data_IF_956789573289
#
_entry.id   IF_956789573289
#
_cell.length_a   1.000
_cell.length_b   1.000
_cell.length_c   1.000
_cell.angle_alpha   90.00
_cell.angle_beta   90.00
_cell.angle_gamma   90.00
#
_symmetry.space_group_name_H-M   'P 1'
#
loop_
_entity.id
_entity.type
_entity.pdbx_description
1 polymer ?
#
# COMPACT_ATOMS: atom_id res chain seq x y z
N UNK A 1 11.38 9.62 1.77
CA UNK A 1 12.83 8.90 1.37
C UNK A 1 14.14 9.22 2.39
N UNK A 2 14.35 10.17 2.33
CA UNK A 2 15.61 11.29 2.65
C UNK A 2 16.34 10.38 3.93
N UNK A 3 15.64 10.11 5.04
CA UNK A 3 16.00 9.18 6.50
C UNK A 3 16.80 7.53 5.69
N UNK A 4 15.83 7.01 4.36
CA UNK A 4 16.71 5.58 4.25
C UNK A 4 17.86 5.78 2.90
N UNK A 5 17.75 6.89 2.24
CA UNK A 5 18.74 7.51 1.64
C UNK A 5 20.36 7.49 1.78
N UNK A 6 20.20 7.59 3.46
CA UNK A 6 21.31 7.59 3.76
C UNK A 6 22.28 6.21 4.85
N UNK A 7 21.44 5.69 3.94
CA UNK A 7 21.83 3.71 4.51
C UNK A 7 21.89 3.21 3.05
N UNK A 8 20.85 3.53 2.55
CA UNK A 8 20.32 2.77 0.59
C UNK A 8 21.11 3.64 -0.16
N UNK A 9 21.18 2.57 -1.20
CA UNK A 9 21.13 3.09 -2.79
C UNK A 9 19.53 2.34 -3.44
N UNK A 10 19.63 3.35 -4.14
CA UNK A 10 17.81 2.54 -4.58
C UNK A 10 17.90 2.82 -6.29
N UNK A 11 17.07 1.19 -6.55
CA UNK A 11 17.02 1.38 -8.38
C UNK A 11 16.24 2.07 -8.62
N UNK A 12 15.56 2.63 -10.01
CA UNK A 12 14.60 3.09 -10.78
C UNK A 12 13.46 2.61 -10.45
N UNK A 13 12.28 3.06 -10.14
CA UNK A 13 11.11 2.47 -10.06
C UNK A 13 10.31 1.59 -10.83
N UNK A 14 9.93 0.39 -10.52
CA UNK A 14 9.44 -0.36 -11.39
C UNK A 14 7.35 -0.82 -11.29
N UNK A 15 7.51 -0.37 -10.25
CA UNK A 15 6.00 -0.04 -10.21
C UNK A 15 5.42 1.01 -9.21
N UNK A 16 4.23 2.04 -9.84
CA UNK A 16 4.03 2.41 -8.41
C UNK A 16 2.73 2.13 -7.77
N UNK A 17 2.57 1.69 -6.57
CA UNK A 17 1.28 1.76 -5.40
C UNK A 17 0.29 2.76 -5.18
N UNK A 18 -0.84 2.54 -5.45
CA UNK A 18 -1.39 3.08 -4.78
C UNK A 18 -2.12 2.62 -3.58
N UNK A 19 -2.46 3.92 -2.29
CA UNK A 19 -2.72 3.52 -1.21
C UNK A 19 -4.45 3.78 -1.20
N UNK A 20 -5.27 2.65 -0.54
CA UNK A 20 -6.72 3.13 -1.04
C UNK A 20 -6.97 2.53 0.63
N UNK A 21 -8.00 3.00 1.31
CA UNK A 21 -9.05 2.25 1.87
C UNK A 21 -10.01 0.93 1.87
N UNK A 22 -9.77 -0.02 2.76
CA UNK A 22 -11.07 -0.85 2.38
C UNK A 22 -12.06 -1.03 4.19
N UNK A 23 -13.19 -1.61 3.44
CA UNK A 23 -14.05 -1.60 4.44
C UNK A 23 -15.09 -2.45 4.03
N UNK A 24 -15.83 -3.04 5.56
CA UNK A 24 -16.55 -4.42 5.29
C UNK A 24 -18.40 -3.23 5.58
N UNK A 25 -18.09 -2.22 5.50
CA UNK A 25 -19.43 -1.29 6.27
C UNK A 25 -20.01 -0.26 5.19
N UNK A 26 -20.88 -0.19 4.73
CA UNK A 26 -21.64 0.56 3.66
C UNK A 26 -21.78 2.40 3.92
N UNK A 27 -21.80 2.31 5.32
CA UNK A 27 -21.71 3.37 5.41
C UNK A 27 -20.15 4.37 5.83
N UNK A 28 -19.34 3.44 5.73
CA UNK A 28 -17.57 4.13 5.78
C UNK A 28 -17.12 4.22 4.63
N UNK A 29 -18.20 4.15 3.18
CA UNK A 29 -17.88 4.34 1.96
C UNK A 29 -18.65 5.21 1.15
N UNK A 30 -18.31 6.40 0.49
CA UNK A 30 -17.05 6.85 0.58
C UNK A 30 -16.56 7.45 2.14
N UNK A 31 -14.93 7.45 2.15
CA UNK A 31 -14.58 7.56 3.53
C UNK A 31 -14.25 9.32 3.83
N UNK A 32 -14.82 9.83 2.40
CA UNK A 32 -15.01 11.46 2.84
C UNK A 32 -16.30 11.85 3.20
N UNK A 33 -17.28 10.97 3.09
CA UNK A 33 -18.90 11.18 3.71
C UNK A 33 -18.48 10.98 4.80
N UNK A 34 -17.81 10.37 5.56
CA UNK A 34 -17.63 10.27 6.90
C UNK A 34 -16.77 11.18 8.01
N UNK A 35 -17.75 11.37 9.33
CA UNK A 35 -16.91 12.54 10.10
C UNK A 35 -16.02 11.44 10.60
N UNK A 36 -14.57 11.90 10.74
CA UNK A 36 -13.32 11.33 10.69
C UNK A 36 -13.28 10.92 12.85
N UNK A 37 -14.10 11.24 13.31
CA UNK A 37 -14.19 10.96 14.46
C UNK A 37 -14.87 9.79 15.16
N UNK A 38 -15.48 9.31 13.43
CA UNK A 38 -15.85 7.92 13.99
C UNK A 38 -15.25 7.09 13.19
N UNK A 39 -14.01 7.50 12.58
CA UNK A 39 -12.96 6.41 11.88
C UNK A 39 -12.29 5.71 13.09
N UNK A 40 -11.86 4.58 12.91
CA UNK A 40 -11.29 3.67 13.57
C UNK A 40 -10.45 2.74 12.89
N UNK A 41 -9.17 3.32 12.35
CA UNK A 41 -8.33 3.08 10.96
C UNK A 41 -7.42 1.99 11.38
N UNK A 42 -7.74 0.59 10.79
CA UNK A 42 -6.38 -0.25 10.63
C UNK A 42 -5.12 0.23 9.80
N UNK A 43 -4.15 0.04 10.61
CA UNK A 43 -2.63 -0.37 9.57
C UNK A 43 -1.46 -0.99 10.07
N UNK A 44 -0.79 -1.02 9.46
CA UNK A 44 0.42 -2.02 9.38
C UNK A 44 1.81 -1.37 9.91
N UNK A 45 2.53 -1.61 10.88
CA UNK A 45 3.50 -0.93 11.61
C UNK A 45 4.68 -0.57 10.94
N UNK A 46 5.28 0.10 11.05
CA UNK A 46 6.84 0.60 9.71
C UNK A 46 5.94 0.68 8.38
N UNK A 47 5.30 1.24 8.22
CA UNK A 47 4.87 1.26 6.44
C UNK A 47 4.59 2.82 6.33
N UNK A 48 4.21 3.08 4.89
CA UNK A 48 4.26 4.40 4.31
C UNK A 48 2.90 4.59 5.02
N UNK A 49 1.58 3.92 5.14
CA UNK A 49 0.68 3.91 5.17
C UNK A 49 0.15 4.67 6.51
N UNK A 50 0.40 4.09 7.58
CA UNK A 50 0.82 4.21 9.13
C UNK A 50 1.15 5.62 8.84
N UNK A 51 2.46 6.45 8.52
CA UNK A 51 3.00 7.80 8.47
C UNK A 51 1.58 8.84 7.89
N UNK A 52 1.25 8.50 7.00
CA UNK A 52 0.01 8.60 5.94
C UNK A 52 -1.41 9.26 7.25
N UNK A 53 -1.26 8.26 7.85
CA UNK A 53 -2.49 8.17 8.93
C UNK A 53 -2.34 8.72 10.22
N UNK A 54 -1.30 8.64 10.76
CA UNK A 54 -0.76 9.71 11.44
C UNK A 54 -0.43 11.34 11.14
N UNK A 55 0.05 11.53 10.20
CA UNK A 55 -0.01 12.79 9.61
C UNK A 55 -1.71 13.50 9.75
N UNK A 56 -2.54 12.73 8.51
CA UNK A 56 -3.61 13.60 7.93
C UNK A 56 -4.54 13.14 9.14
N UNK A 57 -4.79 11.86 9.41
CA UNK A 57 -6.27 11.69 10.23
C UNK A 57 -6.35 11.42 12.00
N UNK A 58 -4.73 11.53 12.18
CA UNK A 58 -4.38 11.99 13.76
C UNK A 58 -5.39 13.56 14.39
N UNK A 59 -4.61 14.64 13.04
CA UNK A 59 -5.36 15.67 13.90
C UNK A 59 -7.21 16.01 13.09
N UNK A 60 -7.47 14.91 13.15
CA UNK A 60 -9.13 14.95 12.52
C UNK A 60 -9.41 14.61 13.38
N UNK A 61 -8.85 13.99 14.84
CA UNK A 61 -9.59 12.66 15.83
C UNK A 61 -10.46 11.29 15.46
N UNK A 62 -9.82 10.82 14.36
CA UNK A 62 -9.99 9.73 14.01
C UNK A 62 -8.89 8.51 15.15
N UNK A 63 -9.36 7.36 15.37
CA UNK A 63 -8.70 6.48 15.96
C UNK A 63 -8.02 5.71 15.13
N UNK A 64 -6.42 5.50 15.39
CA UNK A 64 -5.95 5.21 14.67
C UNK A 64 -4.92 3.31 16.07
N UNK A 65 -5.20 2.48 15.16
CA UNK A 65 -4.57 1.01 15.59
C UNK A 65 -3.28 0.65 14.31
N UNK A 66 -2.21 0.21 15.12
CA UNK A 66 -1.37 -0.29 14.53
C UNK A 66 -1.22 -1.70 14.52
N UNK A 67 -0.85 -2.55 13.65
CA UNK A 67 -0.98 -4.06 13.52
C UNK A 67 0.60 -4.18 13.00
N UNK A 68 0.95 -5.79 13.83
CA UNK A 68 2.34 -6.66 13.13
C UNK A 68 2.43 -7.09 12.11
N UNK A 69 1.07 -7.89 11.18
CA UNK A 69 0.71 -8.09 10.17
C UNK A 69 -0.36 -7.71 9.68
N UNK A 70 -0.06 -8.18 8.36
CA UNK A 70 -1.53 -7.57 7.44
C UNK A 70 -2.96 -8.40 7.94
N UNK A 71 -2.64 -9.75 8.18
CA UNK A 71 -3.76 -10.67 8.39
C UNK A 71 -4.28 -10.52 9.68
N UNK A 72 -3.91 -9.41 11.06
CA UNK A 72 -4.75 -9.22 12.26
C UNK A 72 -5.08 -8.43 11.36
N UNK A 73 -5.03 -6.95 10.38
CA UNK A 73 -5.54 -5.80 9.58
C UNK A 73 -6.79 -6.61 9.67
N UNK A 74 -6.72 -7.37 8.31
CA UNK A 74 -8.53 -7.92 7.96
C UNK A 74 -9.00 -9.02 9.20
N UNK A 75 -8.58 -9.48 10.18
CA UNK A 75 -9.51 -10.05 11.26
C UNK A 75 -9.86 -8.72 12.00
N UNK A 76 -9.09 -7.99 11.88
CA UNK A 76 -9.73 -6.78 12.87
C UNK A 76 -10.93 -5.99 12.34
N UNK A 77 -10.78 -5.73 10.78
CA UNK A 77 -11.74 -5.14 10.45
C UNK A 77 -13.12 -6.15 9.93
N UNK A 78 -12.71 -7.43 9.88
CA UNK A 78 -13.92 -8.52 10.01
C UNK A 78 -14.63 -8.28 11.31
N UNK A 79 -13.67 -8.14 12.57
CA UNK A 79 -14.57 -7.99 13.94
C UNK A 79 -15.24 -7.21 14.18
N UNK A 80 -14.66 -5.92 13.05
CA UNK A 80 -15.51 -4.37 13.74
C UNK A 80 -14.49 -3.67 14.78
N UNK A 81 -13.62 -4.45 14.76
CA UNK A 81 -12.67 -3.73 15.99
C UNK A 81 -12.21 -2.29 14.99
N UNK A 82 -11.95 -2.16 13.90
CA UNK A 82 -11.51 -1.37 13.01
C UNK A 82 -12.74 -1.18 12.05
N UNK A 83 -13.04 0.01 11.66
CA UNK A 83 -13.86 -0.03 10.60
C UNK A 83 -13.38 0.22 9.08
N UNK A 84 -12.37 0.65 8.95
CA UNK A 84 -11.30 1.27 7.45
C UNK A 84 -10.08 0.19 7.99
N UNK A 85 -9.65 0.08 7.37
CA UNK A 85 -7.68 -0.40 7.02
C UNK A 85 -7.75 0.55 5.60
N UNK A 86 -6.23 1.23 5.95
CA UNK A 86 -6.15 1.83 4.80
C UNK A 86 -4.38 0.93 4.31
N UNK A 87 -4.02 0.13 2.75
CA UNK A 87 -3.47 -0.10 2.52
C UNK A 87 -2.69 -0.14 1.14
N UNK A 88 -1.62 -0.71 1.04
CA UNK A 88 -1.32 -0.23 -0.76
C UNK A 88 -1.87 -0.93 -1.51
N UNK A 89 -1.54 -0.86 -3.03
CA UNK A 89 -2.39 -1.21 -4.27
C UNK A 89 -2.25 -2.90 -3.80
N UNK A 90 -1.44 -3.70 -4.46
CA UNK A 90 -1.02 -5.08 -4.42
C UNK A 90 -2.07 -6.00 -3.54
N UNK A 91 -1.56 -6.05 -2.66
CA UNK A 91 -2.03 -6.54 -1.28
C UNK A 91 -3.75 -6.48 -1.05
N UNK A 92 -4.62 -4.97 -0.99
CA UNK A 92 -5.24 -4.48 -1.13
C UNK A 92 -5.95 -5.56 -2.16
N UNK A 93 -5.58 -5.29 -3.44
CA UNK A 93 -6.23 -6.29 -5.01
C UNK A 93 -6.41 -7.30 -4.44
N UNK A 94 -5.61 -7.99 -4.07
CA UNK A 94 -5.46 -8.95 -3.64
C UNK A 94 -6.67 -9.55 -2.91
N UNK A 95 -6.64 -9.14 -1.52
CA UNK A 95 -7.70 -9.32 -0.39
C UNK A 95 -8.90 -9.12 -0.83
N UNK A 96 -9.13 -8.11 -2.00
CA UNK A 96 -10.81 -8.07 -2.28
C UNK A 96 -11.05 -8.83 -3.34
N UNK A 97 -9.86 -9.56 -4.27
CA UNK A 97 -10.55 -10.81 -4.92
C UNK A 97 -9.98 -12.37 -4.05
N UNK A 98 -9.74 -12.21 -3.36
CA UNK A 98 -9.56 -13.61 -2.17
C UNK A 98 -11.02 -13.63 -2.02
N UNK A 99 -11.48 -15.22 -1.40
CA UNK A 99 -12.55 -15.68 -0.82
C UNK A 99 -12.90 -14.53 0.47
N UNK A 100 -11.86 -14.34 1.37
CA UNK A 100 -12.05 -13.33 2.55
C UNK A 100 -12.17 -12.26 2.55
N UNK A 101 -11.84 -11.62 1.15
CA UNK A 101 -12.44 -10.50 0.53
C UNK A 101 -13.56 -10.04 -0.12
N UNK A 102 -14.62 -11.48 0.22
CA UNK A 102 -16.05 -11.24 -0.77
C UNK A 102 -16.92 -10.37 0.16
N UNK A 103 -16.93 -9.95 1.33
CA UNK A 103 -17.71 -8.79 2.07
C UNK A 103 -16.98 -6.96 2.36
N UNK A 104 -15.91 -7.17 1.79
CA UNK A 104 -14.88 -6.07 1.39
C UNK A 104 -15.46 -5.25 0.38
N UNK A 105 -15.00 -4.19 0.32
CA UNK A 105 -15.69 -2.66 -0.38
C UNK A 105 -14.33 -1.92 -0.23
N UNK A 106 -13.81 -1.05 -1.69
CA UNK A 106 -12.90 0.34 -1.35
C UNK A 106 -13.95 1.17 -1.10
N UNK A 107 -13.72 1.91 0.32
CA UNK A 107 -14.18 3.15 0.77
C UNK A 107 -13.06 4.13 0.51
N UNK A 108 -12.29 4.45 -0.56
CA UNK A 108 -11.96 5.16 -1.54
C UNK A 108 -10.49 5.12 -1.56
N UNK A 109 -9.85 6.03 -2.63
CA UNK A 109 -8.49 6.33 -2.43
C UNK A 109 -7.80 7.38 -1.79
N UNK A 110 -6.80 6.96 -1.09
CA UNK A 110 -5.98 8.04 -0.20
C UNK A 110 -5.53 9.19 -1.23
N UNK A 111 -5.95 10.21 -0.97
CA UNK A 111 -5.60 11.79 -1.59
C UNK A 111 -4.09 11.96 -2.45
N UNK A 112 -4.09 12.09 -3.59
CA UNK A 112 -3.01 12.23 -3.94
C UNK A 112 -1.27 12.57 -3.32
N UNK A 113 -0.89 10.83 -3.08
CA UNK A 113 0.60 11.04 -2.55
C UNK A 113 1.37 11.50 -2.86
N UNK A 114 2.23 12.11 -3.01
CA UNK A 114 3.82 12.55 -3.79
C UNK A 114 3.68 11.18 -4.22
N UNK A 115 4.00 10.97 -5.79
CA UNK A 115 4.64 10.10 -6.34
C UNK A 115 5.41 9.45 -6.31
N UNK A 116 6.67 10.04 -6.12
CA UNK A 116 7.92 9.77 -4.98
C UNK A 116 8.01 8.92 -4.06
N UNK A 117 6.83 8.85 -2.98
CA UNK A 117 6.49 8.36 -2.15
C UNK A 117 5.62 6.30 -2.64
N UNK A 118 5.30 6.64 -3.96
CA UNK A 118 4.50 5.17 -4.00
C UNK A 118 5.13 4.81 -4.92
N UNK A 119 6.66 5.04 -5.49
CA UNK A 119 7.27 4.53 -6.19
C UNK A 119 7.54 3.22 -5.21
N UNK A 120 8.04 1.77 -6.07
CA UNK A 120 8.55 0.45 -5.50
C UNK A 120 9.99 0.77 -6.02
N UNK A 121 11.05 0.58 -5.25
CA UNK A 121 12.51 0.80 -6.04
C UNK A 121 13.36 -0.74 -5.09
N UNK A 122 13.96 -1.02 -5.54
CA UNK A 122 14.88 -2.45 -5.25
C UNK A 122 15.86 -1.10 -4.36
N UNK A 123 15.96 -1.67 -2.96
CA UNK A 123 17.04 -1.34 -2.16
C UNK A 123 18.40 -1.96 -2.00
N UNK A 124 19.75 -1.36 -1.83
CA UNK A 124 20.96 -1.96 -1.63
C UNK A 124 21.64 -1.16 -0.67
N UNK A 125 22.32 -1.72 -0.21
CA UNK A 125 23.47 -1.07 1.15
C UNK A 125 24.57 0.03 0.13
N UNK A 126 24.36 0.49 1.24
CA UNK A 126 25.34 1.96 0.13
C UNK A 126 26.56 1.39 -0.38
N UNK A 127 27.41 0.68 0.49
CA UNK A 127 28.65 -0.66 -0.01
C UNK A 127 28.46 -0.81 -1.15
N UNK A 128 27.08 -1.58 -1.27
CA UNK A 128 26.69 -2.36 -2.57
C UNK A 128 26.49 -1.58 -4.22
N UNK A 129 26.26 -0.04 -3.83
CA UNK A 129 25.46 0.64 -4.72
C UNK A 129 25.94 0.93 -6.17
N UNK A 130 26.85 -0.31 -6.56
CA UNK A 130 27.36 -0.73 -7.95
C UNK A 130 26.81 -1.29 -8.72
N UNK A 131 25.70 -1.78 -7.45
CA UNK A 131 24.72 -3.08 -8.10
C UNK A 131 23.21 -2.09 -8.80
N UNK A 132 23.08 -1.07 -8.37
CA UNK A 132 22.01 -0.17 -8.66
C UNK A 132 22.19 -0.36 -10.40
N UNK A 133 23.40 0.10 -11.20
CA UNK A 133 22.70 -0.02 -12.90
C UNK A 133 22.72 -1.14 -13.10
N UNK A 134 23.43 -2.29 -12.18
CA UNK A 134 23.25 -3.78 -13.29
C UNK A 134 21.21 -4.07 -12.69
N UNK A 135 20.89 -3.45 -11.58
CA UNK A 135 19.69 -3.96 -11.71
C UNK A 135 18.96 -3.08 -12.54
N UNK A 136 18.99 -1.80 -12.57
CA UNK A 136 18.23 -0.66 -13.30
C UNK A 136 18.32 -1.36 -15.18
N UNK A 137 19.46 -2.26 -15.69
CA UNK A 137 19.69 -2.68 -16.80
C UNK A 137 18.30 -4.06 -16.55
N UNK A 138 18.52 -4.88 -15.82
CA UNK A 138 18.10 -6.11 -15.46
C UNK A 138 16.40 -6.04 -15.68
N UNK A 139 15.89 -4.52 -14.84
CA UNK A 139 14.74 -3.97 -14.98
C UNK A 139 14.34 -3.59 -16.17
N UNK A 140 14.84 -2.66 -17.06
CA UNK A 140 14.70 -2.77 -18.09
C UNK A 140 14.25 -4.04 -19.58
N UNK A 141 15.13 -4.82 -19.51
CA UNK A 141 15.39 -6.19 -19.85
C UNK A 141 14.00 -6.54 -19.79
N UNK A 142 13.85 -7.12 -18.13
CA UNK A 142 12.25 -7.41 -18.58
C UNK A 142 11.11 -6.96 -19.04
N UNK A 143 11.16 -5.99 -18.48
CA UNK A 143 10.19 -4.80 -19.41
C UNK A 143 9.78 -4.99 -21.04
N UNK A 144 11.36 -5.00 -21.31
CA UNK A 144 11.21 -4.84 -22.94
C UNK A 144 11.13 -6.44 -23.57
N UNK A 145 11.07 -7.40 -23.21
CA UNK A 145 10.97 -8.97 -22.74
C UNK A 145 9.70 -9.19 -22.28
N UNK A 146 8.88 -8.46 -22.08
CA UNK A 146 7.49 -9.12 -21.62
C UNK A 146 7.44 -9.68 -20.41
N UNK A 147 8.75 -10.37 -19.66
CA UNK A 147 8.56 -10.99 -18.53
C UNK A 147 7.90 -10.58 -17.20
N UNK A 148 8.43 -9.12 -17.24
CA UNK A 148 7.68 -8.47 -15.93
C UNK A 148 6.33 -8.37 -16.24
N UNK A 149 5.54 -8.22 -17.37
CA UNK A 149 4.14 -8.11 -17.57
C UNK A 149 3.82 -9.81 -17.46
N UNK A 150 4.14 -10.72 -18.05
CA UNK A 150 3.89 -11.91 -17.42
C UNK A 150 3.77 -12.34 -16.18
N UNK A 151 4.64 -11.99 -15.33
CA UNK A 151 4.65 -12.17 -13.77
C UNK A 151 3.67 -10.65 -13.41
N UNK A 152 3.22 -10.27 -13.94
CA UNK A 152 2.11 -9.23 -13.36
C UNK A 152 0.73 -9.73 -13.72
N UNK A 153 0.63 -10.31 -14.66
CA UNK A 153 -0.62 -11.60 -15.10
C UNK A 153 -0.67 -12.10 -14.56
N UNK A 154 0.48 -13.37 -13.73
CA UNK A 154 0.33 -14.59 -13.02
C UNK A 154 -0.01 -13.96 -11.62
N UNK A 155 0.63 -13.21 -11.07
CA UNK A 155 0.21 -12.99 -9.60
C UNK A 155 -0.84 -11.90 -9.50
N UNK A 156 -0.97 -10.93 -10.59
CA UNK A 156 -2.04 -9.88 -10.31
C UNK A 156 -2.79 -9.79 -11.83
N UNK A 157 -3.19 -10.94 -12.07
CA UNK A 157 -4.31 -11.41 -13.92
C UNK A 157 -5.29 -10.01 -13.50
N UNK A 158 -5.97 -9.61 -12.21
CA UNK A 158 -6.96 -8.44 -12.68
C UNK A 158 -6.63 -7.03 -12.31
N UNK A 159 -5.41 -6.62 -12.30
CA UNK A 159 -5.16 -5.67 -12.19
C UNK A 159 -5.03 -5.19 -13.59
N UNK A 160 -5.20 -4.18 -14.67
CA UNK A 160 -5.46 -3.36 -15.38
C UNK A 160 -4.03 -2.09 -15.29
N UNK A 161 -3.05 -2.05 -15.68
CA UNK A 161 -2.31 -1.37 -16.06
C UNK A 161 -2.86 0.18 -17.59
#
# INVERSE_FOLDING_TARGET
MPERRKVFAFSENYYRSRSFFITNKADFSPIHAVDANRLVIGVQQNTLQQRLVENDFHYQHAKILTYTSYSEIVAALKKGTINVMLTEGLPGYALLKSPEGRELMIAGNYPSIDASLTDACIAVHLDNRSLIPLINEALIQLQANGVYQRLLMRYFPDMNY
#
